data_IF_749167444062
#
_entry.id   IF_749167444062
#
_cell.length_a   1.000
_cell.length_b   1.000
_cell.length_c   1.000
_cell.angle_alpha   90.00
_cell.angle_beta   90.00
_cell.angle_gamma   90.00
#
_symmetry.space_group_name_H-M   'P 1'
#
loop_
_entity.id
_entity.type
_entity.pdbx_description
1 polymer ?
#
# COMPACT_ATOMS: atom_id res chain seq x y z
N UNK A 1 -27.71 18.76 23.22
CA UNK A 1 -28.87 18.13 24.09
C UNK A 1 -29.86 18.01 23.76
N UNK A 2 -30.54 16.46 24.15
CA UNK A 2 -32.00 16.46 23.55
C UNK A 2 -33.24 17.56 24.49
N UNK A 3 -34.62 17.31 24.09
CA UNK A 3 -35.77 17.68 24.59
C UNK A 3 -35.92 17.60 25.96
N UNK A 4 -35.14 16.70 26.70
CA UNK A 4 -34.99 16.30 28.35
C UNK A 4 -33.77 16.50 29.04
N UNK A 5 -32.97 17.54 28.40
CA UNK A 5 -31.43 17.75 28.61
C UNK A 5 -30.56 16.81 28.59
N UNK A 6 -30.89 15.56 28.32
CA UNK A 6 -29.72 14.55 27.99
C UNK A 6 -28.43 14.88 27.54
N UNK A 7 -27.46 14.52 27.42
CA UNK A 7 -26.25 14.90 26.18
C UNK A 7 -26.30 14.27 25.35
N UNK A 8 -26.33 14.78 24.09
CA UNK A 8 -26.21 14.20 22.62
C UNK A 8 -25.25 13.96 22.00
N UNK A 9 -24.28 15.05 21.90
CA UNK A 9 -23.05 14.72 21.41
C UNK A 9 -22.13 16.20 21.72
N UNK A 10 -21.32 16.49 21.40
CA UNK A 10 -20.32 17.91 21.27
C UNK A 10 -19.53 18.31 20.08
N UNK A 11 -19.53 19.36 19.70
CA UNK A 11 -19.29 19.78 18.68
C UNK A 11 -17.81 20.61 18.93
N UNK A 12 -16.95 20.87 18.45
CA UNK A 12 -15.61 21.71 19.41
C UNK A 12 -15.43 22.33 17.62
N UNK A 13 -14.94 23.79 18.03
CA UNK A 13 -14.40 24.69 17.49
C UNK A 13 -13.30 24.05 16.18
N UNK A 14 -12.67 22.96 16.72
CA UNK A 14 -10.99 22.41 16.20
C UNK A 14 -11.73 21.19 14.95
N UNK A 15 -13.03 20.99 14.96
CA UNK A 15 -13.39 20.41 13.87
C UNK A 15 -14.07 20.94 12.81
N UNK A 16 -14.07 21.86 13.08
CA UNK A 16 -14.96 23.44 11.86
C UNK A 16 -13.40 23.92 11.37
N UNK A 17 -12.54 23.90 12.19
CA UNK A 17 -11.17 24.49 11.43
C UNK A 17 -10.47 23.20 10.81
N UNK A 18 -10.30 21.94 11.10
CA UNK A 18 -9.79 20.80 10.69
C UNK A 18 -10.73 20.59 9.28
N UNK A 19 -11.99 21.07 9.09
CA UNK A 19 -12.95 20.24 7.82
C UNK A 19 -12.43 22.24 6.89
N UNK A 20 -12.19 23.19 7.33
CA UNK A 20 -12.00 24.03 6.49
C UNK A 20 -9.88 23.94 5.95
N UNK A 21 -9.45 23.28 7.08
CA UNK A 21 -7.50 23.32 6.62
C UNK A 21 -7.61 22.03 5.98
N UNK A 22 -8.47 21.21 5.71
CA UNK A 22 -8.45 19.72 5.16
C UNK A 22 -9.77 19.16 4.25
N UNK A 23 -9.94 20.22 3.28
CA UNK A 23 -11.06 20.13 2.34
C UNK A 23 -10.98 18.92 1.72
N UNK A 24 -10.05 17.95 1.28
CA UNK A 24 -9.72 16.49 0.64
C UNK A 24 -9.53 15.61 1.30
N UNK A 25 -9.88 15.54 2.85
CA UNK A 25 -9.63 14.78 3.73
C UNK A 25 -10.39 13.19 3.51
N UNK A 26 -10.01 12.29 3.69
CA UNK A 26 -11.27 11.16 3.23
C UNK A 26 -11.67 10.86 4.66
N UNK A 27 -13.45 11.19 4.67
CA UNK A 27 -14.30 10.57 5.79
C UNK A 27 -15.04 9.84 5.32
N UNK A 28 -15.87 9.05 6.43
CA UNK A 28 -16.66 8.52 6.64
C UNK A 28 -18.35 9.25 6.04
N UNK A 29 -19.65 8.69 6.24
CA UNK A 29 -20.33 9.01 6.03
C UNK A 29 -20.85 10.13 7.11
N UNK A 30 -20.36 9.97 8.57
CA UNK A 30 -20.52 10.68 9.56
C UNK A 30 -19.39 11.93 9.65
N UNK A 31 -18.57 12.23 8.67
CA UNK A 31 -17.57 13.26 8.79
C UNK A 31 -16.75 12.88 9.84
N UNK A 32 -16.29 11.22 10.24
CA UNK A 32 -14.63 10.67 10.81
C UNK A 32 -13.70 10.47 9.60
N UNK A 33 -12.62 11.11 10.28
CA UNK A 33 -11.40 9.92 9.27
C UNK A 33 -11.82 8.45 8.92
N UNK A 34 -11.54 8.60 7.72
CA UNK A 34 -11.26 7.13 7.25
C UNK A 34 -9.87 5.78 7.98
N UNK A 35 -10.17 4.73 8.38
CA UNK A 35 -8.76 4.12 8.97
C UNK A 35 -9.17 2.81 8.37
N UNK A 36 -8.01 1.68 8.41
CA UNK A 36 -7.99 0.70 7.80
C UNK A 36 -7.13 0.17 8.90
N UNK A 37 -7.33 -1.42 9.16
CA UNK A 37 -6.39 -2.14 10.07
C UNK A 37 -5.97 -3.17 9.79
N UNK A 38 -4.49 -3.64 9.68
CA UNK A 38 -4.22 -5.20 9.42
C UNK A 38 -4.21 -5.99 9.93
N UNK A 39 -4.27 -7.19 9.63
CA UNK A 39 -5.30 -8.80 10.09
C UNK A 39 -4.70 -10.03 9.53
N UNK A 40 -3.45 -10.92 10.56
CA UNK A 40 -3.02 -11.99 10.12
C UNK A 40 -4.07 -13.11 9.57
N UNK A 41 -3.53 -14.45 9.74
CA UNK A 41 -4.70 -15.81 9.50
C UNK A 41 -3.93 -16.38 11.11
N UNK A 42 -3.23 -15.71 12.11
CA UNK A 42 -3.08 -17.02 13.43
C UNK A 42 -4.00 -17.09 13.75
N UNK A 43 -4.53 -18.30 14.71
CA UNK A 43 -5.38 -17.78 15.69
C UNK A 43 -5.56 -17.29 16.23
N UNK A 44 -6.71 -16.38 16.93
CA UNK A 44 -6.97 -15.33 17.19
C UNK A 44 -7.53 -14.43 16.68
N UNK A 45 -6.98 -13.93 15.27
CA UNK A 45 -7.69 -13.67 14.39
C UNK A 45 -9.15 -12.75 14.59
N UNK A 46 -9.65 -13.30 14.66
CA UNK A 46 -11.51 -13.32 14.66
C UNK A 46 -11.13 -12.35 16.26
N UNK A 47 -10.50 -12.54 16.76
CA UNK A 47 -10.87 -12.17 17.90
C UNK A 47 -10.18 -10.65 17.97
N UNK A 48 -9.72 -10.51 17.40
CA UNK A 48 -8.58 -8.77 16.90
C UNK A 48 -9.72 -8.21 15.65
N UNK A 49 -10.63 -9.16 15.08
CA UNK A 49 -11.58 -8.36 14.12
C UNK A 49 -12.77 -7.89 14.66
N UNK A 50 -12.86 -8.71 15.64
CA UNK A 50 -13.92 -8.12 16.57
C UNK A 50 -13.53 -6.73 17.31
N UNK A 51 -12.54 -6.67 17.94
CA UNK A 51 -11.82 -5.87 18.43
C UNK A 51 -12.08 -4.58 17.48
N UNK A 52 -11.69 -4.65 16.16
CA UNK A 52 -11.28 -3.73 15.70
C UNK A 52 -12.71 -3.21 14.77
N UNK A 53 -13.66 -3.95 14.84
CA UNK A 53 -15.27 -3.68 14.38
C UNK A 53 -15.96 -2.93 15.43
N UNK A 54 -15.80 -3.21 16.74
CA UNK A 54 -16.11 -2.93 17.99
C UNK A 54 -15.46 -1.34 17.80
N UNK A 55 -13.96 -0.92 17.89
CA UNK A 55 -13.67 -0.05 17.59
C UNK A 55 -13.59 0.76 16.48
N UNK A 56 -14.76 0.61 15.13
CA UNK A 56 -15.61 1.30 13.96
C UNK A 56 -14.74 1.47 13.06
N UNK A 57 -13.47 0.35 12.75
CA UNK A 57 -12.73 0.20 11.89
C UNK A 57 -13.15 0.74 10.85
N UNK A 58 -13.21 1.26 9.15
CA UNK A 58 -13.63 1.10 8.05
C UNK A 58 -13.69 0.11 6.67
N UNK A 59 -12.59 -0.71 7.55
CA UNK A 59 -12.05 -1.93 6.94
C UNK A 59 -10.82 -2.41 7.33
N UNK A 60 -10.96 -3.72 6.70
CA UNK A 60 -9.85 -4.66 7.14
C UNK A 60 -9.21 -5.57 6.29
N UNK A 61 -7.77 -5.02 6.44
CA UNK A 61 -7.11 -5.62 5.47
C UNK A 61 -6.09 -7.24 5.73
N UNK A 62 -6.52 -8.33 5.29
CA UNK A 62 -6.29 -9.40 5.75
C UNK A 62 -4.65 -9.60 4.61
N UNK A 63 -3.65 -9.45 5.49
CA UNK A 63 -1.91 -9.12 4.86
C UNK A 63 -1.64 -10.57 5.16
N UNK A 64 -1.48 -10.90 4.02
CA UNK A 64 -0.21 -11.78 3.79
C UNK A 64 0.64 -12.21 2.63
N UNK A 65 1.69 -13.01 3.55
CA UNK A 65 2.75 -13.60 1.91
C UNK A 65 2.61 -14.24 0.82
N UNK A 66 1.45 -15.05 0.68
CA UNK A 66 0.94 -15.87 -0.07
C UNK A 66 -1.23 -15.75 0.38
N UNK A 67 -1.80 -14.46 -0.69
CA UNK A 67 -3.21 -14.69 -0.24
C UNK A 67 -3.94 -16.11 -0.87
N UNK A 68 -3.44 -17.05 -1.77
CA UNK A 68 -3.93 -17.59 -2.59
C UNK A 68 -3.47 -19.33 -1.77
N UNK A 69 -3.43 -19.19 -0.61
CA UNK A 69 -3.60 -20.04 0.47
C UNK A 69 -4.61 -20.68 0.77
N UNK A 70 -5.05 -21.60 0.89
CA UNK A 70 -6.27 -22.19 1.43
C UNK A 70 -6.92 -21.53 2.92
N UNK A 71 -5.57 -21.52 3.64
CA UNK A 71 -6.16 -21.24 5.30
C UNK A 71 -6.36 -19.49 4.73
N UNK A 72 -5.93 -18.66 3.93
CA UNK A 72 -6.31 -17.44 4.05
C UNK A 72 -7.44 -17.09 3.09
N UNK A 73 -7.93 -18.25 2.41
CA UNK A 73 -9.41 -18.05 1.73
C UNK A 73 -10.81 -18.63 2.39
N UNK A 74 -10.19 -19.48 3.28
CA UNK A 74 -11.30 -19.85 4.44
C UNK A 74 -11.42 -18.57 5.45
N UNK A 75 -10.37 -17.74 5.76
CA UNK A 75 -10.60 -16.61 7.26
C UNK A 75 -11.38 -15.70 6.43
N UNK A 76 -10.75 -15.34 4.70
CA UNK A 76 -11.63 -14.47 3.86
C UNK A 76 -13.34 -14.38 3.94
N UNK A 77 -13.57 -16.00 4.04
CA UNK A 77 -15.30 -15.90 3.75
C UNK A 77 -15.58 -16.13 5.38
N UNK A 78 -14.74 -16.33 6.49
CA UNK A 78 -15.12 -16.51 7.50
C UNK A 78 -15.54 -14.70 8.22
N UNK A 79 -14.66 -13.91 8.08
CA UNK A 79 -14.53 -12.61 7.96
C UNK A 79 -15.94 -12.27 7.33
N UNK A 80 -16.11 -12.52 6.17
CA UNK A 80 -17.39 -11.92 4.80
C UNK A 80 -18.49 -12.45 5.62
N UNK A 81 -18.52 -13.44 6.22
CA UNK A 81 -20.12 -14.22 6.54
C UNK A 81 -20.19 -13.54 7.69
N UNK A 82 -19.15 -13.00 8.46
CA UNK A 82 -19.27 -12.62 10.20
C UNK A 82 -20.09 -11.26 10.04
N UNK A 83 -19.21 -10.73 9.27
CA UNK A 83 -19.37 -8.68 9.26
C UNK A 83 -19.65 -8.93 7.82
N UNK A 84 -21.27 -8.73 7.23
CA UNK A 84 -21.23 -8.66 5.60
C UNK A 84 -21.28 -7.46 5.34
N UNK A 85 -21.14 -6.09 5.53
CA UNK A 85 -21.17 -4.39 5.29
C UNK A 85 -19.79 -4.37 5.62
N UNK A 86 -18.94 -4.63 6.27
CA UNK A 86 -17.24 -4.79 6.43
C UNK A 86 -16.79 -4.65 5.06
N UNK A 87 -15.85 -3.21 4.74
CA UNK A 87 -15.34 -3.73 4.08
C UNK A 87 -13.87 -4.16 3.96
N UNK A 88 -13.74 -5.52 3.02
CA UNK A 88 -12.83 -6.18 3.55
C UNK A 88 -11.66 -6.33 2.09
N UNK A 89 -10.71 -6.11 2.54
CA UNK A 89 -9.39 -5.97 1.20
C UNK A 89 -8.50 -6.96 1.85
N UNK A 90 -7.92 -8.23 0.79
CA UNK A 90 -7.38 -8.96 0.86
C UNK A 90 -5.95 -9.27 -0.06
N UNK A 91 -4.73 -9.73 0.54
CA UNK A 91 -3.37 -10.02 -0.46
C UNK A 91 -2.71 -10.82 0.74
N UNK A 92 -1.39 -10.92 -0.28
CA UNK A 92 -0.96 -10.43 -1.95
C UNK A 92 -1.43 -11.76 -2.70
N UNK A 93 -1.77 -11.36 -3.93
CA UNK A 93 -1.57 -12.19 -4.81
C UNK A 93 -0.91 -11.83 -5.85
N UNK A 94 -0.65 -12.74 -7.09
CA UNK A 94 -0.25 -12.05 -8.17
C UNK A 94 -0.66 -12.26 -9.65
N UNK A 95 -1.51 -13.49 -9.49
CA UNK A 95 -1.62 -14.08 -10.56
C UNK A 95 -3.42 -13.71 -10.52
N UNK A 96 -3.90 -13.80 -11.60
CA UNK A 96 -5.54 -14.02 -11.96
C UNK A 96 -6.28 -14.67 -10.81
N UNK A 97 -6.00 -15.87 -11.11
CA UNK A 97 -6.36 -16.95 -10.14
C UNK A 97 -6.12 -16.52 -8.65
N UNK A 98 -5.01 -16.21 -8.49
CA UNK A 98 -5.53 -15.65 -7.01
C UNK A 98 -6.64 -14.38 -6.36
N UNK A 99 -6.52 -13.68 -7.62
CA UNK A 99 -7.35 -12.77 -7.56
C UNK A 99 -8.95 -13.19 -7.68
N UNK A 100 -9.17 -13.72 -8.31
CA UNK A 100 -10.42 -14.63 -8.86
C UNK A 100 -10.83 -15.66 -7.39
N UNK A 101 -10.34 -16.10 -6.33
CA UNK A 101 -10.43 -17.14 -5.32
C UNK A 101 -10.60 -16.02 -4.54
N UNK A 102 -9.97 -14.84 -4.03
CA UNK A 102 -9.84 -13.88 -3.32
C UNK A 102 -11.60 -13.07 -3.34
N UNK A 103 -11.90 -12.66 -4.47
CA UNK A 103 -12.91 -12.14 -4.82
C UNK A 103 -14.34 -13.48 -4.41
N UNK A 104 -14.23 -14.63 -4.78
CA UNK A 104 -14.94 -15.30 -4.29
C UNK A 104 -14.94 -15.73 -3.31
N UNK A 105 -13.80 -15.73 -2.17
CA UNK A 105 -14.00 -15.81 -1.08
C UNK A 105 -14.71 -14.55 0.06
N UNK A 106 -14.88 -13.59 -0.82
CA UNK A 106 -15.65 -12.43 -0.55
C UNK A 106 -15.01 -11.05 -0.21
N UNK A 107 -13.96 -10.96 -0.61
CA UNK A 107 -12.59 -9.75 -0.64
C UNK A 107 -13.34 -8.53 -1.41
N UNK A 108 -13.56 -7.62 -0.87
CA UNK A 108 -14.16 -6.57 -1.49
C UNK A 108 -12.93 -5.76 -2.93
N UNK A 109 -11.75 -5.49 -2.11
CA UNK A 109 -10.40 -5.54 -2.91
C UNK A 109 -9.23 -6.53 -2.97
N UNK A 110 -8.75 -6.53 -3.61
CA UNK A 110 -7.50 -7.64 -3.63
C UNK A 110 -6.54 -6.98 -3.59
N UNK A 111 -5.55 -7.04 -2.68
CA UNK A 111 -4.28 -6.29 -2.60
C UNK A 111 -3.34 -7.13 -3.65
N UNK A 112 -2.12 -6.56 -4.70
CA UNK A 112 -1.77 -7.36 -5.69
C UNK A 112 0.20 -7.13 -5.59
N UNK A 113 0.75 -7.60 -5.25
CA UNK A 113 1.82 -7.89 -5.45
C UNK A 113 2.63 -9.09 -4.74
N UNK A 114 3.55 -9.65 -5.30
CA UNK A 114 4.75 -10.70 -4.57
C UNK A 114 5.94 -10.52 -5.17
N UNK A 115 7.04 -9.83 -4.05
CA UNK A 115 8.13 -9.57 -4.06
C UNK A 115 8.24 -8.72 -4.78
N UNK A 116 7.55 -7.56 -5.32
CA UNK A 116 8.32 -5.88 -5.77
C UNK A 116 8.42 -5.18 -4.65
N UNK A 117 8.10 -4.76 -3.54
CA UNK A 117 8.94 -4.52 -2.29
C UNK A 117 10.30 -4.04 -2.52
N UNK A 118 10.81 -2.31 -2.10
CA UNK A 118 11.98 -2.43 -2.08
C UNK A 118 12.94 -3.16 -1.33
N UNK A 119 12.11 -3.81 -0.21
CA UNK A 119 12.91 -4.22 1.40
C UNK A 119 12.59 -5.67 1.37
N UNK A 120 12.03 -6.08 0.00
CA UNK A 120 11.53 -7.51 -0.10
C UNK A 120 12.74 -8.45 -0.51
N UNK A 121 12.99 -9.50 -0.22
CA UNK A 121 13.53 -10.19 -0.76
C UNK A 121 13.36 -12.02 -1.15
N UNK A 122 11.81 -12.14 -1.09
CA UNK A 122 11.06 -12.96 -1.53
C UNK A 122 11.38 -13.78 -2.79
N UNK A 123 11.55 -12.86 -3.46
CA UNK A 123 12.20 -13.21 -5.32
C UNK A 123 13.42 -14.10 -5.50
N UNK A 124 14.21 -13.28 -4.37
CA UNK A 124 15.93 -13.70 -4.11
C UNK A 124 16.12 -15.39 -3.50
N UNK A 125 15.22 -15.31 -2.49
CA UNK A 125 15.14 -16.46 -1.35
C UNK A 125 14.56 -17.31 -1.39
N UNK A 126 13.26 -17.25 -1.94
CA UNK A 126 12.25 -18.28 -2.24
C UNK A 126 12.07 -18.46 -3.71
N UNK A 127 12.55 -17.71 -4.44
CA UNK A 127 12.38 -17.93 -5.81
C UNK A 127 11.04 -17.33 -6.90
N UNK A 128 10.47 -16.67 -5.61
CA UNK A 128 8.94 -16.66 -6.26
C UNK A 128 8.37 -15.21 -6.10
N UNK A 129 7.78 -14.86 -7.05
CA UNK A 129 7.24 -13.34 -7.64
C UNK A 129 7.23 -13.16 -9.67
N UNK A 130 6.33 -12.16 -9.30
CA UNK A 130 6.04 -11.56 -10.70
C UNK A 130 5.75 -10.67 -11.05
N UNK A 131 6.40 -9.85 -12.10
CA UNK A 131 6.83 -8.63 -12.75
C UNK A 131 5.73 -7.54 -12.21
N UNK A 132 5.66 -6.53 -11.55
CA UNK A 132 4.40 -6.11 -10.96
C UNK A 132 3.61 -5.40 -11.84
N UNK A 133 3.86 -4.53 -12.78
CA UNK A 133 2.69 -4.30 -14.46
C UNK A 133 1.79 -5.56 -14.39
N UNK A 134 2.92 -6.64 -14.60
CA UNK A 134 2.27 -7.68 -15.35
C UNK A 134 1.07 -8.76 -13.98
N UNK A 135 1.14 -8.48 -13.23
CA UNK A 135 0.88 -8.76 -12.22
C UNK A 135 -0.61 -7.87 -12.03
N UNK A 136 -0.21 -6.91 -11.86
CA UNK A 136 -1.66 -5.38 -11.56
C UNK A 136 -2.15 -5.73 -12.83
N UNK A 137 -1.64 -5.73 -14.07
CA UNK A 137 -2.88 -6.23 -15.02
C UNK A 137 -3.36 -7.36 -15.41
N UNK A 138 -3.30 -8.65 -15.06
CA UNK A 138 -3.73 -9.50 -14.97
C UNK A 138 -4.64 -9.75 -13.58
N UNK A 139 -4.58 -9.47 -12.73
CA UNK A 139 -5.31 -9.25 -11.61
C UNK A 139 -6.73 -8.43 -11.48
N UNK A 140 -6.14 -7.05 -12.60
CA UNK A 140 -7.34 -6.37 -12.95
C UNK A 140 -8.03 -6.60 -13.71
N UNK A 141 -7.76 -7.56 -14.53
CA UNK A 141 -8.74 -8.32 -15.36
C UNK A 141 -10.32 -9.15 -14.97
N UNK A 142 -9.52 -9.75 -13.92
CA UNK A 142 -10.43 -10.29 -12.82
C UNK A 142 -11.16 -9.40 -12.23
N UNK A 143 -10.54 -8.70 -11.39
CA UNK A 143 -11.09 -7.52 -10.61
C UNK A 143 -12.55 -6.73 -11.71
N UNK A 144 -12.08 -6.16 -12.97
CA UNK A 144 -13.28 -5.82 -13.60
C UNK A 144 -14.32 -6.98 -14.00
N UNK A 145 -14.15 -8.40 -14.38
CA UNK A 145 -15.23 -9.41 -13.73
C UNK A 145 -16.04 -9.06 -13.42
N UNK A 146 -15.97 -9.19 -11.81
CA UNK A 146 -16.47 -9.54 -10.62
C UNK A 146 -16.55 -7.84 -10.24
N UNK A 147 -16.35 -6.94 -11.00
CA UNK A 147 -17.05 -5.69 -10.63
C UNK A 147 -16.57 -5.14 -9.00
N UNK A 148 -15.65 -5.39 -9.06
CA UNK A 148 -14.33 -5.46 -7.69
C UNK A 148 -13.21 -4.47 -8.03
N UNK A 149 -12.05 -3.78 -6.76
CA UNK A 149 -10.97 -3.05 -7.08
C UNK A 149 -10.07 -3.94 -6.30
N UNK A 150 -9.03 -3.73 -7.36
CA UNK A 150 -7.17 -3.56 -6.91
C UNK A 150 -6.57 -2.58 -6.32
N UNK A 151 -5.36 -3.29 -5.10
CA UNK A 151 -5.04 -2.03 -5.09
C UNK A 151 -3.46 -2.84 -5.64
N UNK A 152 -2.48 -1.67 -5.82
CA UNK A 152 -1.01 -2.25 -6.73
C UNK A 152 0.17 -2.11 -5.02
N UNK A 153 0.70 -3.02 -4.93
CA UNK A 153 1.03 -3.12 -3.64
C UNK A 153 2.30 -2.91 -4.11
N UNK A 154 3.78 -1.98 -3.26
CA UNK A 154 4.93 -2.03 -3.86
C UNK A 154 5.75 -2.31 -5.49
N UNK A 155 7.40 -1.72 -4.89
CA UNK A 155 7.66 -1.29 -6.16
C UNK A 155 7.93 -0.35 -6.79
N UNK A 156 6.81 0.56 -6.17
CA UNK A 156 6.66 2.45 -6.36
C UNK A 156 8.00 2.68 -6.05
N UNK A 157 8.88 3.70 -7.17
CA UNK A 157 9.68 4.22 -6.73
C UNK A 157 10.18 5.59 -6.58
N UNK A 158 8.88 5.76 -7.67
CA UNK A 158 8.70 7.45 -8.74
C UNK A 158 7.46 7.39 -8.59
N UNK A 159 6.66 9.04 -8.57
CA UNK A 159 5.29 9.29 -8.66
C UNK A 159 5.06 8.76 -10.55
N UNK A 160 5.90 8.56 -11.37
CA UNK A 160 5.05 8.17 -12.82
C UNK A 160 4.80 6.50 -12.45
N UNK A 161 5.56 6.10 -11.79
CA UNK A 161 4.92 4.70 -11.26
C UNK A 161 4.19 4.19 -10.84
N UNK A 162 2.90 5.45 -9.87
CA UNK A 162 1.60 5.08 -9.44
C UNK A 162 1.03 5.48 -10.84
N UNK A 163 1.23 6.19 -11.56
CA UNK A 163 0.55 6.34 -13.31
C UNK A 163 0.76 5.06 -13.96
N UNK A 164 1.83 4.53 -14.27
CA UNK A 164 2.28 3.03 -14.39
C UNK A 164 1.04 2.16 -14.28
N UNK A 165 0.91 2.32 -12.80
CA UNK A 165 0.52 1.03 -11.76
C UNK A 165 -1.22 1.22 -12.09
N UNK A 166 -1.71 2.20 -11.79
CA UNK A 166 -3.21 3.02 -12.37
C UNK A 166 -3.49 2.34 -14.13
N UNK A 167 -2.67 2.96 -14.68
CA UNK A 167 -2.69 2.40 -16.11
C UNK A 167 -2.72 0.94 -16.59
N UNK A 168 -2.70 0.20 -16.10
CA UNK A 168 -2.39 -0.62 -15.93
C UNK A 168 -3.91 -1.80 -14.91
N UNK A 169 -4.24 -0.79 -14.58
CA UNK A 169 -5.59 -1.41 -13.93
C UNK A 169 -5.79 -1.31 -12.45
N UNK A 170 -5.40 -0.49 -12.04
CA UNK A 170 -5.10 -0.18 -10.21
C UNK A 170 -6.07 1.16 -9.81
N UNK A 171 -7.01 0.40 -9.04
CA UNK A 171 -7.65 1.56 -8.27
C UNK A 171 -6.92 2.53 -7.63
N UNK A 172 -5.81 1.90 -6.88
CA UNK A 172 -5.04 2.51 -5.75
C UNK A 172 -3.66 1.79 -5.59
N UNK A 173 -2.79 2.67 -5.49
CA UNK A 173 -1.63 1.66 -4.66
C UNK A 173 -0.96 2.15 -3.17
N UNK A 174 -0.14 1.41 -2.95
CA UNK A 174 0.19 1.23 -1.77
C UNK A 174 1.40 1.47 -1.43
N UNK A 175 2.06 2.09 -0.71
CA UNK A 175 3.34 2.57 -0.44
C UNK A 175 3.92 2.40 0.61
N UNK A 176 5.28 2.33 0.45
CA UNK A 176 6.09 1.56 2.07
C UNK A 176 7.37 2.84 1.73
N UNK A 177 8.33 2.79 1.13
CA UNK A 177 9.67 3.59 1.02
C UNK A 177 9.21 5.05 0.87
N UNK A 178 8.62 5.20 0.49
CA UNK A 178 7.84 6.30 -0.40
C UNK A 178 7.26 7.45 1.22
N UNK A 179 7.09 7.02 1.82
CA UNK A 179 6.50 7.42 3.03
C UNK A 179 7.14 7.44 4.26
N UNK A 180 8.18 6.05 4.14
CA UNK A 180 8.85 5.65 5.78
C UNK A 180 9.76 7.07 6.22
N UNK A 181 9.94 7.74 5.40
CA UNK A 181 11.13 8.77 5.53
C UNK A 181 9.98 9.93 6.23
N UNK A 182 8.96 9.89 6.56
CA UNK A 182 8.13 11.13 6.87
C UNK A 182 8.13 11.41 8.47
N UNK A 183 7.88 12.82 8.71
CA UNK A 183 7.62 13.32 10.01
C UNK A 183 6.57 12.40 10.44
N UNK A 184 5.57 11.70 10.25
CA UNK A 184 4.57 11.13 10.81
C UNK A 184 4.22 9.62 10.65
N UNK A 185 5.60 8.78 9.79
CA UNK A 185 5.76 6.99 9.76
C UNK A 185 6.52 6.79 11.25
N UNK A 186 6.36 6.15 12.17
CA UNK A 186 7.03 5.38 13.28
C UNK A 186 8.36 5.02 12.85
N UNK A 187 9.17 5.45 14.00
CA UNK A 187 10.55 5.29 14.10
C UNK A 187 11.33 6.57 14.23
N UNK A 188 12.76 6.62 15.25
CA UNK A 188 13.33 7.32 15.39
C UNK A 188 14.05 8.05 14.02
N UNK A 189 14.55 9.13 14.31
CA UNK A 189 15.33 9.87 13.48
C UNK A 189 17.11 9.48 13.66
N UNK A 190 17.05 9.17 13.22
CA UNK A 190 18.85 8.65 12.88
C UNK A 190 19.83 9.82 11.86
N UNK A 191 20.91 10.12 12.91
CA UNK A 191 22.14 10.94 11.96
C UNK A 191 22.75 10.11 11.62
N UNK A 192 23.34 9.64 10.23
CA UNK A 192 23.95 9.31 9.45
C UNK A 192 25.03 10.09 8.01
N UNK A 193 26.29 9.65 8.65
CA UNK A 193 26.81 10.78 7.63
C UNK A 193 26.02 12.44 7.62
N UNK A 194 26.06 12.98 8.62
CA UNK A 194 25.62 14.54 8.89
C UNK A 194 24.05 14.42 7.81
N UNK A 195 23.40 13.37 7.39
CA UNK A 195 22.33 13.82 6.87
C UNK A 195 21.52 12.64 8.25
N UNK A 196 20.21 13.11 7.82
CA UNK A 196 18.92 12.79 8.94
C UNK A 196 18.04 11.76 8.20
N UNK A 197 18.23 10.66 8.81
CA UNK A 197 17.24 9.17 8.04
C UNK A 197 16.17 8.34 8.90
N UNK A 198 15.39 7.79 9.03
CA UNK A 198 14.38 7.21 9.38
C UNK A 198 15.08 5.59 9.36
N UNK A 199 14.56 4.75 10.37
CA UNK A 199 14.59 3.39 10.03
C UNK A 199 13.52 2.61 9.34
N UNK A 200 13.60 1.74 8.15
CA UNK A 200 12.68 1.32 7.20
C UNK A 200 12.65 -0.44 7.41
N UNK A 201 12.13 -0.94 8.31
CA UNK A 201 11.83 -2.45 8.04
C UNK A 201 10.82 -3.55 7.34
N UNK A 202 11.13 -4.16 6.78
CA UNK A 202 10.04 -5.10 5.99
C UNK A 202 9.56 -5.77 7.03
N UNK A 203 8.32 -6.18 6.58
CA UNK A 203 7.53 -7.54 7.79
C UNK A 203 8.01 -8.61 7.54
N UNK A 204 8.98 -8.80 6.74
CA UNK A 204 9.96 -10.38 6.54
C UNK A 204 11.11 -10.24 6.95
N UNK A 205 11.78 -8.93 7.97
CA UNK A 205 12.97 -8.75 7.91
C UNK A 205 12.93 -9.68 9.36
N UNK A 206 14.30 -10.21 10.12
CA UNK A 206 14.26 -10.64 11.44
C UNK A 206 13.66 -9.81 12.52
N UNK A 207 13.99 -8.79 12.69
CA UNK A 207 13.24 -7.24 13.84
C UNK A 207 11.67 -7.40 13.67
N UNK A 208 11.37 -7.19 12.45
CA UNK A 208 9.88 -7.47 12.69
C UNK A 208 9.24 -8.59 12.80
N UNK A 209 10.00 -9.41 11.88
CA UNK A 209 9.37 -11.18 12.49
C UNK A 209 9.39 -11.53 13.79
N UNK A 210 10.46 -11.26 14.69
CA UNK A 210 10.49 -11.33 16.18
C UNK A 210 9.47 -10.42 16.86
N UNK A 211 8.84 -9.33 16.22
CA UNK A 211 7.75 -8.50 16.80
C UNK A 211 6.34 -9.07 16.06
N UNK A 212 6.29 -10.21 15.40
CA UNK A 212 4.68 -11.07 15.31
C UNK A 212 5.22 -10.90 14.14
N UNK A 213 5.84 -10.65 12.80
CA UNK A 213 5.89 -10.50 11.38
C UNK A 213 5.76 -11.59 11.05
N UNK A 214 6.49 -12.81 11.89
CA UNK A 214 7.13 -14.31 11.26
C UNK A 214 5.81 -14.94 10.95
N UNK A 215 4.26 -14.41 11.51
CA UNK A 215 3.26 -15.49 10.73
C UNK A 215 3.02 -14.92 9.68
N UNK A 216 3.25 -14.08 9.05
CA UNK A 216 3.17 -13.82 7.50
C UNK A 216 3.74 -14.29 6.69
N UNK A 217 4.62 -14.59 6.96
CA UNK A 217 5.90 -15.81 6.48
C UNK A 217 5.50 -16.95 6.53
N UNK A 218 4.97 -17.68 7.46
CA UNK A 218 4.20 -18.98 7.53
C UNK A 218 5.26 -19.75 9.16
N UNK A 219 5.97 -18.82 9.52
CA UNK A 219 7.13 -18.94 10.00
C UNK A 219 7.25 -19.08 11.79
N UNK A 220 6.19 -19.24 12.49
CA UNK A 220 5.44 -18.66 13.19
C UNK A 220 5.71 -20.64 14.52
N UNK A 221 6.52 -21.64 13.90
CA UNK A 221 6.36 -22.65 14.12
C UNK A 221 8.14 -23.23 15.19
N UNK A 222 9.11 -22.14 14.87
CA UNK A 222 10.39 -22.11 16.03
C UNK A 222 11.13 -21.16 16.21
N UNK A 223 12.76 -21.53 16.50
CA UNK A 223 13.51 -20.08 17.23
C UNK A 223 14.08 -19.83 16.02
N UNK A 224 14.43 -19.87 14.73
CA UNK A 224 15.24 -20.01 13.98
C UNK A 224 14.02 -19.34 12.56
N UNK A 225 14.81 -18.16 12.37
CA UNK A 225 13.79 -17.71 11.17
C UNK A 225 14.13 -17.84 9.83
N UNK A 226 14.13 -17.96 8.40
CA UNK A 226 14.79 -17.49 7.29
C UNK A 226 13.85 -15.79 6.69
N UNK A 227 14.57 -15.37 6.91
CA UNK A 227 13.66 -13.91 6.86
C UNK A 227 13.77 -13.59 5.17
N UNK A 228 12.71 -13.18 4.87
CA UNK A 228 12.10 -12.87 3.44
C UNK A 228 12.46 -11.14 3.40
N UNK A 229 12.63 -10.45 4.30
CA UNK A 229 13.07 -8.75 4.50
C UNK A 229 14.65 -8.31 4.88
N UNK A 230 14.61 -7.26 4.61
CA UNK A 230 15.98 -6.40 5.28
C UNK A 230 15.69 -5.67 5.76
N UNK A 231 16.45 -5.00 6.80
CA UNK A 231 16.19 -3.72 7.28
C UNK A 231 17.04 -2.85 6.33
N UNK A 232 16.87 -1.19 6.53
CA UNK A 232 17.19 -0.45 5.73
C UNK A 232 17.36 1.23 6.67
N UNK A 233 17.47 1.95 5.94
CA UNK A 233 17.61 3.76 6.21
C UNK A 233 16.82 4.06 5.35
N UNK A 234 15.53 5.10 5.25
CA UNK A 234 15.35 6.05 3.99
C UNK A 234 15.75 7.42 4.79
N UNK A 235 16.19 8.44 3.95
CA UNK A 235 16.49 9.77 3.93
C UNK A 235 14.99 10.17 4.48
N UNK A 236 15.18 11.11 5.79
CA UNK A 236 14.32 12.29 5.74
C UNK A 236 13.46 12.79 5.24
N UNK A 237 12.22 12.94 5.25
CA UNK A 237 11.47 13.91 4.31
C UNK A 237 10.74 14.59 4.58
N UNK A 238 10.92 15.16 5.27
CA UNK A 238 9.71 16.49 6.46
C UNK A 238 8.55 16.20 6.44
N UNK A 239 7.46 16.97 6.39
CA UNK A 239 5.81 16.31 6.70
C UNK A 239 5.51 15.60 5.15
N UNK A 240 4.31 14.76 5.68
CA UNK A 240 3.70 13.44 4.69
C UNK A 240 3.13 14.33 3.36
N UNK A 241 2.65 15.63 4.02
CA UNK A 241 1.75 16.13 2.86
C UNK A 241 2.06 17.11 1.75
N UNK A 242 4.00 17.12 1.74
CA UNK A 242 4.71 17.60 1.03
C UNK A 242 4.95 16.37 0.05
N UNK A 243 5.47 15.38 0.48
CA UNK A 243 5.55 14.07 -0.25
C UNK A 243 4.27 13.95 -1.10
N UNK A 244 3.24 13.64 -0.39
CA UNK A 244 1.86 13.13 -1.06
C UNK A 244 1.83 14.35 -2.32
N UNK A 245 1.91 15.69 -2.08
CA UNK A 245 1.98 16.96 -2.96
C UNK A 245 2.79 16.56 -4.31
N UNK A 246 4.08 16.00 -4.28
CA UNK A 246 4.53 15.89 -5.19
C UNK A 246 4.07 14.58 -5.86
N UNK A 247 3.65 13.88 -5.35
CA UNK A 247 2.84 12.48 -5.78
C UNK A 247 1.89 12.63 -6.54
N UNK A 248 0.63 13.17 -6.05
CA UNK A 248 -0.23 13.72 -6.92
C UNK A 248 -0.38 14.49 -7.73
N UNK A 249 0.94 15.54 -7.80
CA UNK A 249 1.47 16.06 -9.13
C UNK A 249 1.75 15.60 -10.15
N UNK A 250 2.66 14.51 -10.00
CA UNK A 250 3.12 13.16 -10.88
C UNK A 250 2.08 12.62 -11.65
N UNK A 251 0.91 12.29 -10.54
CA UNK A 251 -0.14 11.76 -11.22
C UNK A 251 -0.83 12.29 -12.18
N UNK A 252 -1.37 13.29 -11.59
CA UNK A 252 -2.80 14.63 -12.59
C UNK A 252 -0.97 15.06 -13.75
N UNK A 253 -0.20 15.32 -13.91
CA UNK A 253 0.61 15.44 -14.83
C UNK A 253 0.71 14.34 -16.14
N UNK A 254 0.54 12.99 -15.61
CA UNK A 254 1.00 11.55 -15.90
C UNK A 254 -1.03 11.40 -17.00
N UNK A 255 -1.96 11.66 -15.92
CA UNK A 255 -2.96 12.10 -16.95
C UNK A 255 -3.39 12.93 -17.49
N UNK A 256 -2.57 14.00 -17.72
CA UNK A 256 -2.55 15.24 -18.49
C UNK A 256 -1.89 14.97 -19.99
N UNK A 257 -1.01 14.22 -20.00
CA UNK A 257 0.01 13.62 -21.25
C UNK A 257 -1.04 12.31 -21.50
N UNK A 258 -1.60 11.47 -20.91
CA UNK A 258 -2.39 10.75 -21.33
C UNK A 258 -4.12 11.10 -21.99
N UNK A 259 -4.23 12.20 -21.96
CA UNK A 259 -5.62 13.32 -22.40
C UNK A 259 -6.49 12.58 -21.15
N UNK A 260 -6.63 12.26 -20.70
CA UNK A 260 -7.31 11.41 -19.27
C UNK A 260 -7.96 11.86 -18.31
N UNK A 261 -9.22 12.68 -17.79
CA UNK A 261 -9.76 13.45 -16.47
C UNK A 261 -9.97 13.01 -15.72
N UNK A 262 -10.15 11.26 -15.19
CA UNK A 262 -10.42 10.26 -14.48
C UNK A 262 -9.24 9.08 -14.21
N UNK A 263 -9.22 8.59 -13.26
CA UNK A 263 -8.72 7.01 -12.85
C UNK A 263 -9.04 6.18 -13.95
N UNK A 264 -10.90 6.28 -14.09
CA UNK A 264 -11.16 5.13 -15.22
C UNK A 264 -11.02 5.73 -16.37
N UNK A 265 -10.30 6.93 -16.77
CA UNK A 265 -9.85 7.12 -18.52
C UNK A 265 -8.65 6.46 -18.08
N UNK A 266 -7.86 6.72 -17.52
CA UNK A 266 -6.59 6.59 -17.44
C UNK A 266 -6.56 4.73 -17.58
N UNK A 267 -7.17 4.09 -16.95
CA UNK A 267 -7.42 2.47 -17.14
C UNK A 267 -7.90 2.18 -18.48
N UNK A 268 -8.45 2.78 -19.08
CA UNK A 268 -8.90 2.18 -20.56
C UNK A 268 -8.90 2.81 -21.34
N UNK A 269 -8.27 3.91 -21.60
CA UNK A 269 -7.45 4.86 -22.79
C UNK A 269 -5.90 4.91 -22.63
N UNK A 270 -5.55 4.65 -21.53
CA UNK A 270 -3.97 4.19 -21.56
C UNK A 270 -3.17 3.24 -22.65
N UNK A 271 -2.27 3.71 -23.12
CA UNK A 271 -1.41 2.83 -23.77
C UNK A 271 -0.10 2.70 -23.26
N UNK A 272 0.49 1.53 -23.53
CA UNK A 272 1.86 1.14 -23.08
C UNK A 272 2.80 0.77 -24.25
N UNK A 273 3.64 1.46 -24.49
CA UNK A 273 5.10 1.00 -24.90
C UNK A 273 5.93 0.09 -24.50
N UNK A 274 6.66 -1.01 -24.61
CA UNK A 274 8.05 -1.62 -24.18
C UNK A 274 8.94 -1.29 -24.38
N UNK A 275 9.95 -0.63 -23.09
CA UNK A 275 11.18 -0.01 -23.34
C UNK A 275 12.29 -0.97 -23.16
N UNK A 276 13.38 -0.94 -23.79
CA UNK A 276 14.87 -1.28 -23.81
C UNK A 276 15.47 -0.89 -22.36
N UNK A 277 16.26 -1.62 -21.48
CA UNK A 277 17.29 -0.98 -20.87
C UNK A 277 17.82 0.24 -21.37
N UNK A 278 18.60 0.35 -22.36
CA UNK A 278 18.90 1.44 -22.72
C UNK A 278 17.51 2.67 -23.14
N UNK A 279 16.51 2.36 -23.46
CA UNK A 279 14.94 3.48 -22.80
C UNK A 279 15.15 3.82 -21.73
N UNK A 280 15.07 2.58 -20.88
CA UNK A 280 15.06 3.31 -18.99
C UNK A 280 16.33 4.25 -19.00
N UNK A 281 17.39 3.62 -19.09
CA UNK A 281 18.68 5.05 -18.76
C UNK A 281 18.31 6.15 -20.14
N UNK A 282 17.84 5.89 -21.11
CA UNK A 282 17.45 7.44 -21.75
C UNK A 282 16.02 8.20 -20.95
N UNK A 283 15.14 7.13 -20.28
CA UNK A 283 13.98 7.73 -19.18
C UNK A 283 14.67 8.85 -18.33
N UNK A 284 15.91 8.61 -17.79
CA UNK A 284 16.65 9.00 -16.49
C UNK A 284 17.02 10.16 -17.05
N UNK A 285 17.18 11.76 -16.33
CA UNK A 285 18.60 12.51 -16.39
C UNK A 285 19.82 11.56 -16.61
N UNK A 286 20.29 11.71 -18.00
CA UNK A 286 21.50 11.34 -18.68
C UNK A 286 22.16 12.45 -19.03
N UNK A 287 23.87 12.05 -19.25
CA UNK A 287 24.92 13.45 -20.12
C UNK A 287 24.90 14.68 -19.53
N UNK A 288 24.52 14.69 -17.77
CA UNK A 288 24.39 15.69 -17.11
C UNK A 288 24.80 15.78 -15.86
N UNK A 289 25.46 16.99 -15.19
CA UNK A 289 25.70 16.93 -13.49
C UNK A 289 24.41 17.66 -13.29
N UNK A 290 23.87 16.93 -12.46
CA UNK A 290 22.91 17.21 -11.50
C UNK A 290 23.24 18.38 -10.51
N UNK A 291 23.17 19.73 -10.00
CA UNK A 291 23.58 20.03 -9.40
C UNK A 291 22.46 20.60 -7.95
N UNK A 292 21.45 20.47 -8.05
CA UNK A 292 20.32 20.71 -7.17
C UNK A 292 19.16 19.36 -7.50
N UNK A 293 18.96 18.53 -6.64
CA UNK A 293 18.09 17.68 -6.16
C UNK A 293 16.46 18.13 -6.78
N UNK A 294 15.46 17.56 -7.20
CA UNK A 294 14.10 18.28 -7.02
C UNK A 294 13.62 17.07 -5.90
N UNK A 295 12.35 17.44 -5.34
CA UNK A 295 11.46 16.99 -4.47
C UNK A 295 11.03 15.86 -4.71
N UNK A 296 10.77 15.36 -6.26
CA UNK A 296 10.45 14.71 -6.96
C UNK A 296 11.12 13.73 -7.55
N UNK A 297 12.56 14.03 -7.45
CA UNK A 297 13.40 13.18 -8.13
C UNK A 297 14.62 13.04 -7.61
N UNK A 298 15.13 11.86 -7.03
CA UNK A 298 16.28 11.62 -6.50
C UNK A 298 16.97 10.60 -6.81
N UNK A 299 18.25 9.98 -7.37
CA UNK A 299 18.82 9.14 -7.95
C UNK A 299 19.50 8.65 -6.72
N UNK A 300 18.91 7.30 -6.64
CA UNK A 300 19.51 6.43 -5.94
C UNK A 300 20.89 5.88 -5.80
N UNK A 301 22.19 6.58 -5.83
CA UNK A 301 24.00 6.38 -5.42
C UNK A 301 23.38 4.93 -4.38
N UNK A 302 23.29 4.04 -5.15
CA UNK A 302 24.24 2.63 -4.31
C UNK A 302 25.69 2.69 -4.11
N UNK A 303 25.70 3.09 -2.76
CA UNK A 303 26.97 2.86 -2.33
C UNK A 303 27.92 2.59 -3.28
N UNK A 304 29.12 2.90 -4.08
CA UNK A 304 30.70 2.37 -4.12
C UNK A 304 30.89 1.14 -3.20
#
# INVERSE_FOLDING_TARGET
IDENFNLCGLITIKDIEKAHKYPNAAKDAQGRLLVAAAVGVAPGYLERVEALVGAKVDAIVVDTAHGHSEKVLKAVGEIRRRYPELQLVAGNVATAEGARALFEAGADAVKVGIGPGSICTTRVIAGVGVPQITAVYECAQEAKRFGRRIIADGGIKYSGDITKAIAAGADTVMLGSLLAGTEESPGEIEIYQGRSYKVYRGMGSLGAMREGGAERYFQDYGPKLVPEGVEGRVPYKGPLAETVFQLIGGLRAGMGYCGCRTIEELKEKARFVRITVAGLRESHPHNVIITKEAPNYTIERSGQ
#
